data_IF_242904368561
#
_entry.id   IF_242904368561
#
_cell.length_a   1.000
_cell.length_b   1.000
_cell.length_c   1.000
_cell.angle_alpha   90.00
_cell.angle_beta   90.00
_cell.angle_gamma   90.00
#
_symmetry.space_group_name_H-M   'P 1'
#
loop_
_entity.id
_entity.type
_entity.pdbx_description
1 polymer ?
#
# COMPACT_ATOMS: atom_id res chain seq x y z
N UNK A 1 -42.33 3.48 75.86
CA UNK A 1 -41.63 4.45 74.60
C UNK A 1 -40.43 4.38 75.05
N UNK A 2 -40.14 4.93 75.90
CA UNK A 2 -38.30 5.12 76.37
C UNK A 2 -37.46 4.18 76.38
N UNK A 3 -37.43 3.23 76.96
CA UNK A 3 -36.42 1.72 76.64
C UNK A 3 -36.65 1.15 75.25
N UNK A 4 -37.06 1.55 74.07
CA UNK A 4 -37.13 0.71 73.09
C UNK A 4 -35.51 1.31 71.92
N UNK A 5 -36.17 2.92 72.53
CA UNK A 5 -35.12 3.86 71.73
C UNK A 5 -33.69 3.77 72.54
N UNK A 6 -33.52 3.88 73.54
CA UNK A 6 -32.32 3.72 74.45
C UNK A 6 -31.57 2.27 73.80
N UNK A 7 -31.77 1.33 73.37
CA UNK A 7 -31.17 0.07 72.95
C UNK A 7 -30.82 0.47 71.98
N UNK A 8 -31.75 0.88 70.34
CA UNK A 8 -31.31 0.98 69.31
C UNK A 8 -30.01 2.30 69.26
N UNK A 9 -30.04 2.77 70.21
CA UNK A 9 -28.75 4.19 70.37
C UNK A 9 -27.83 3.36 70.87
N UNK A 10 -27.44 2.48 71.39
CA UNK A 10 -26.42 1.80 71.98
C UNK A 10 -26.37 0.81 71.07
N UNK A 11 -26.78 0.52 69.99
CA UNK A 11 -26.42 -0.72 69.40
C UNK A 11 -26.29 0.29 67.71
N UNK A 12 -26.70 1.19 67.68
CA UNK A 12 -26.08 2.29 66.33
C UNK A 12 -25.12 2.72 66.75
N UNK A 13 -24.53 3.26 68.06
CA UNK A 13 -23.04 3.52 68.74
C UNK A 13 -22.25 2.42 68.46
N UNK A 14 -22.60 1.19 68.70
CA UNK A 14 -21.44 -0.11 68.73
C UNK A 14 -21.52 -0.35 67.02
N UNK A 15 -22.41 -0.02 66.38
CA UNK A 15 -22.19 -0.40 64.63
C UNK A 15 -21.25 0.72 64.24
N UNK A 16 -21.22 2.25 64.43
CA UNK A 16 -20.68 3.28 63.93
C UNK A 16 -18.92 3.10 64.88
N UNK A 17 -18.63 2.47 66.06
CA UNK A 17 -17.67 2.69 66.26
C UNK A 17 -16.77 1.29 65.80
N UNK A 18 -17.63 -0.01 65.58
CA UNK A 18 -17.16 -1.05 64.70
C UNK A 18 -17.14 -0.23 62.89
N UNK A 19 -16.75 0.40 62.42
CA UNK A 19 -16.82 0.97 61.31
C UNK A 19 -16.13 1.86 61.24
N UNK A 20 -15.76 2.53 62.35
CA UNK A 20 -14.73 3.44 62.59
C UNK A 20 -13.66 2.92 62.84
N UNK A 21 -13.08 1.29 62.93
CA UNK A 21 -12.12 0.56 63.45
C UNK A 21 -11.21 0.02 62.18
N UNK A 22 -12.41 0.16 60.69
CA UNK A 22 -12.00 -0.99 60.14
C UNK A 22 -11.09 0.43 59.16
N UNK A 23 -11.63 1.61 59.06
CA UNK A 23 -11.02 2.32 58.15
C UNK A 23 -9.61 2.90 58.88
N UNK A 24 -9.04 2.73 60.01
CA UNK A 24 -7.53 3.08 60.40
C UNK A 24 -6.72 1.97 60.19
N UNK A 25 -7.04 0.58 58.92
CA UNK A 25 -6.18 -0.40 59.09
C UNK A 25 -5.66 0.05 57.28
N UNK A 26 -5.09 1.60 57.33
CA UNK A 26 -4.24 1.85 56.61
C UNK A 26 -2.92 1.08 57.03
N UNK A 27 -2.38 0.11 56.37
CA UNK A 27 -1.18 -0.44 56.22
C UNK A 27 -0.31 0.81 55.70
N UNK A 28 0.44 1.01 56.21
CA UNK A 28 1.65 1.75 55.85
C UNK A 28 2.51 0.58 56.14
N UNK A 29 2.82 0.14 54.75
CA UNK A 29 4.00 -0.75 54.44
C UNK A 29 4.97 -0.48 55.60
N UNK A 30 5.17 -0.68 56.51
CA UNK A 30 6.59 -0.51 57.66
C UNK A 30 7.82 -1.58 56.68
N UNK A 31 9.26 -0.54 56.23
CA UNK A 31 9.74 -1.38 55.86
C UNK A 31 11.34 -1.86 56.40
N UNK A 32 10.49 -2.61 57.31
CA UNK A 32 11.34 -3.58 58.17
C UNK A 32 11.36 -5.17 57.68
N UNK A 33 11.74 -5.36 56.10
CA UNK A 33 12.04 -5.90 55.69
C UNK A 33 12.21 -5.98 54.18
N UNK A 34 12.54 -4.53 53.82
CA UNK A 34 13.21 -4.26 52.43
C UNK A 34 15.10 -4.13 52.92
N UNK A 35 15.38 -4.84 54.11
CA UNK A 35 17.11 -4.89 54.00
C UNK A 35 16.97 -6.49 54.04
N UNK A 36 15.70 -7.19 53.69
CA UNK A 36 16.19 -8.52 53.27
C UNK A 36 15.70 -8.59 51.76
N UNK A 37 16.34 -8.04 50.94
CA UNK A 37 16.52 -8.03 49.94
C UNK A 37 17.05 -9.33 49.19
N UNK A 38 17.13 -10.09 48.81
CA UNK A 38 18.25 -11.35 48.02
C UNK A 38 19.03 -10.81 47.21
N UNK A 39 20.30 -10.82 47.39
CA UNK A 39 21.20 -10.68 46.48
C UNK A 39 21.52 -10.77 45.30
N UNK A 40 20.27 -11.64 44.64
CA UNK A 40 20.36 -11.98 43.63
C UNK A 40 19.09 -11.46 42.54
N UNK A 41 18.63 -10.42 43.00
CA UNK A 41 18.45 -9.45 42.29
C UNK A 41 18.77 -9.45 41.21
N UNK A 42 18.37 -8.95 39.48
CA UNK A 42 19.13 -8.42 38.95
C UNK A 42 19.00 -7.04 38.84
N UNK A 43 20.21 -6.21 38.12
CA UNK A 43 20.49 -5.16 38.56
C UNK A 43 19.45 -4.48 37.48
N UNK A 44 18.36 -4.29 37.58
CA UNK A 44 17.54 -3.56 36.35
C UNK A 44 17.80 -1.84 36.09
N UNK A 45 18.95 -1.72 35.57
CA UNK A 45 19.32 -0.45 34.73
C UNK A 45 18.14 0.01 33.55
N UNK A 46 17.67 1.61 33.96
CA UNK A 46 16.92 2.34 32.84
C UNK A 46 17.91 3.34 32.11
N UNK A 47 18.17 4.14 30.95
CA UNK A 47 19.25 4.62 30.38
C UNK A 47 18.02 5.13 28.95
N UNK A 48 17.88 6.75 28.92
CA UNK A 48 17.15 7.04 27.71
C UNK A 48 18.57 7.66 27.08
N UNK A 49 19.82 8.13 27.57
CA UNK A 49 20.94 8.87 27.42
C UNK A 49 21.61 8.46 26.03
N UNK A 50 21.16 7.37 25.10
CA UNK A 50 21.49 6.77 23.99
C UNK A 50 21.79 7.64 22.98
N UNK A 51 23.19 7.91 22.26
CA UNK A 51 23.34 8.76 21.21
C UNK A 51 23.00 8.12 20.16
N UNK A 52 21.74 8.81 19.55
CA UNK A 52 21.30 8.17 18.22
C UNK A 52 21.43 9.05 17.14
N UNK A 53 21.96 9.07 15.92
CA UNK A 53 21.90 9.53 14.86
C UNK A 53 21.31 9.41 13.79
N UNK A 54 20.46 9.83 13.17
CA UNK A 54 19.03 9.54 12.41
C UNK A 54 19.25 10.88 11.01
N UNK A 55 19.04 10.36 9.77
CA UNK A 55 19.31 10.89 8.74
C UNK A 55 18.33 9.86 7.66
N UNK A 56 17.71 11.15 6.54
CA UNK A 56 17.05 10.80 5.81
C UNK A 56 17.74 10.51 4.34
N UNK A 57 17.87 9.09 3.51
CA UNK A 57 18.16 8.84 2.92
C UNK A 57 16.96 8.12 1.86
N UNK A 58 17.76 8.66 0.37
CA UNK A 58 17.13 7.55 -0.83
C UNK A 58 17.12 6.41 -0.52
N UNK A 59 15.89 5.40 -0.98
CA UNK A 59 15.91 4.13 -1.29
C UNK A 59 16.78 3.72 -2.90
N UNK A 60 16.88 2.34 -3.11
CA UNK A 60 17.71 2.55 -4.40
C UNK A 60 16.42 2.12 -5.25
N UNK A 61 15.65 0.83 -4.86
CA UNK A 61 14.49 0.28 -5.42
C UNK A 61 13.89 -0.29 -4.61
N UNK A 62 12.78 -0.64 -5.18
CA UNK A 62 11.85 -1.74 -3.97
C UNK A 62 11.21 -2.53 -4.94
N UNK A 63 11.32 -3.65 -4.66
CA UNK A 63 10.80 -5.04 -5.43
C UNK A 63 8.67 -4.41 -5.69
N UNK A 64 8.79 -4.28 -6.69
CA UNK A 64 7.05 -4.27 -7.38
C UNK A 64 6.37 -5.39 -8.35
N UNK A 65 7.15 -6.30 -8.14
CA UNK A 65 6.33 -8.03 -8.52
C UNK A 65 7.49 -8.58 -8.54
N UNK A 66 6.77 -9.92 -8.32
CA UNK A 66 7.43 -11.40 -8.03
C UNK A 66 6.62 -12.28 -8.05
N UNK A 67 6.78 -13.33 -8.35
CA UNK A 67 5.07 -14.82 -9.27
C UNK A 67 4.76 -15.52 -7.64
N UNK A 68 5.57 -15.00 -6.63
CA UNK A 68 4.77 -15.05 -5.21
C UNK A 68 4.08 -14.30 -4.50
N UNK A 69 4.67 -12.95 -4.81
CA UNK A 69 3.85 -11.92 -4.16
C UNK A 69 3.55 -10.52 -5.03
N UNK A 70 2.51 -10.56 -5.00
CA UNK A 70 1.76 -9.56 -5.71
C UNK A 70 1.32 -8.24 -4.89
N UNK A 71 1.57 -6.92 -5.36
CA UNK A 71 0.69 -6.23 -4.57
C UNK A 71 -0.60 -5.82 -4.76
N UNK A 72 -0.86 -5.05 -3.86
CA UNK A 72 -2.89 -5.37 -3.36
C UNK A 72 -3.10 -4.23 -4.10
N UNK A 73 -2.43 -2.92 -4.56
CA UNK A 73 -2.41 -1.43 -5.04
C UNK A 73 -2.00 -1.64 -6.25
N UNK A 74 -1.67 -0.91 -7.38
CA UNK A 74 -1.25 -0.50 -8.17
C UNK A 74 -1.05 1.10 -8.47
N UNK A 75 -0.32 2.00 -8.39
CA UNK A 75 -0.81 3.49 -8.35
C UNK A 75 -0.11 3.47 -9.87
N UNK A 76 -0.78 5.08 -10.28
CA UNK A 76 -0.89 5.45 -12.05
C UNK A 76 -1.20 6.83 -11.41
N UNK A 77 -0.32 7.92 -11.61
CA UNK A 77 -0.15 9.24 -12.09
C UNK A 77 0.58 9.86 -11.94
N UNK A 78 0.61 11.22 -11.32
CA UNK A 78 1.29 12.30 -10.79
C UNK A 78 0.70 12.64 -9.06
N UNK A 79 1.67 13.30 -8.33
CA UNK A 79 1.20 13.62 -7.33
C UNK A 79 2.55 14.39 -6.79
N UNK A 80 2.09 15.48 -6.79
CA UNK A 80 3.35 16.95 -6.12
C UNK A 80 3.06 17.07 -4.50
N UNK A 81 4.01 16.39 -3.70
CA UNK A 81 3.85 17.36 -2.52
C UNK A 81 4.75 18.18 -2.33
N UNK A 82 4.65 19.41 -1.32
CA UNK A 82 5.84 20.27 -1.03
C UNK A 82 6.41 19.98 -0.26
N UNK A 83 6.45 18.71 0.95
CA UNK A 83 7.07 18.66 1.79
C UNK A 83 8.21 17.19 0.90
N UNK A 84 8.02 16.48 0.02
CA UNK A 84 8.71 15.32 -0.58
C UNK A 84 9.01 15.57 -1.89
N UNK A 85 8.34 16.53 -2.70
CA UNK A 85 8.01 16.73 -3.57
C UNK A 85 7.74 16.30 -5.22
N UNK A 86 7.99 15.67 -6.42
CA UNK A 86 7.11 15.23 -7.50
C UNK A 86 7.03 13.48 -7.65
N UNK A 87 6.00 12.68 -7.14
CA UNK A 87 6.18 11.17 -7.03
C UNK A 87 5.40 10.73 -8.90
N UNK A 88 5.89 10.02 -9.37
CA UNK A 88 5.10 9.53 -10.72
C UNK A 88 5.37 8.19 -10.62
N UNK A 89 3.97 7.76 -11.20
CA UNK A 89 3.91 6.13 -11.29
C UNK A 89 3.07 5.62 -12.61
N UNK A 90 3.39 4.84 -13.23
CA UNK A 90 2.78 3.91 -14.93
C UNK A 90 3.13 2.30 -14.58
N UNK A 91 1.62 1.79 -14.71
CA UNK A 91 1.22 0.40 -14.59
C UNK A 91 2.28 -0.07 -15.61
N UNK A 92 2.66 -1.45 -15.47
CA UNK A 92 2.88 -2.17 -16.75
C UNK A 92 2.33 -3.76 -16.57
N UNK A 93 1.48 -4.00 -17.13
CA UNK A 93 0.76 -5.31 -16.66
C UNK A 93 0.68 -6.08 -17.97
N UNK A 94 0.35 -7.43 -18.21
CA UNK A 94 -0.28 -8.70 -19.01
C UNK A 94 -1.41 -8.88 -19.01
N UNK A 95 -2.34 -9.51 -20.36
CA UNK A 95 -3.54 -9.92 -19.87
C UNK A 95 -3.43 -11.50 -20.13
N UNK A 96 -4.21 -12.45 -19.84
CA UNK A 96 -4.34 -13.32 -19.90
C UNK A 96 -5.59 -13.93 -20.40
N UNK A 97 -5.86 -14.92 -21.02
CA UNK A 97 -7.04 -15.62 -21.29
C UNK A 97 -8.02 -16.11 -20.14
N UNK A 98 -9.11 -16.21 -20.45
CA UNK A 98 -10.47 -16.60 -19.49
C UNK A 98 -10.73 -17.98 -19.17
N UNK A 99 -10.07 -18.94 -18.64
CA UNK A 99 -10.39 -20.02 -17.93
C UNK A 99 -9.48 -20.88 -18.00
N UNK A 100 -10.32 -22.43 -18.70
CA UNK A 100 -8.93 -23.56 -18.59
C UNK A 100 -9.13 -23.59 -19.75
N UNK A 101 -7.36 -23.93 -20.43
CA UNK A 101 -6.41 -23.77 -21.72
C UNK A 101 -6.91 -25.43 -22.22
N UNK A 102 -6.92 -25.24 -23.73
CA UNK A 102 -7.43 -24.31 -24.95
C UNK A 102 -8.50 -23.77 -24.41
N UNK A 103 -8.92 -22.45 -24.18
CA UNK A 103 -9.89 -21.25 -24.15
C UNK A 103 -11.19 -21.79 -24.86
N UNK A 104 -12.28 -22.10 -24.17
CA UNK A 104 -13.41 -22.88 -25.17
C UNK A 104 -14.36 -21.82 -25.11
N UNK A 105 -14.12 -20.82 -24.50
CA UNK A 105 -15.81 -19.88 -24.25
C UNK A 105 -15.28 -18.55 -25.14
N UNK A 106 -14.10 -18.55 -26.30
CA UNK A 106 -13.76 -18.14 -27.16
C UNK A 106 -13.90 -18.72 -28.19
N UNK A 107 -14.61 -20.32 -28.68
CA UNK A 107 -15.06 -20.77 -29.82
C UNK A 107 -16.56 -20.37 -30.20
N UNK A 108 -17.07 -19.76 -29.56
CA UNK A 108 -18.28 -18.88 -29.68
C UNK A 108 -18.51 -17.81 -31.10
N UNK A 109 -16.89 -17.07 -30.53
CA UNK A 109 -16.55 -15.60 -31.51
C UNK A 109 -16.17 -16.36 -32.91
N UNK A 110 -15.73 -17.15 -33.13
CA UNK A 110 -14.91 -17.74 -34.39
C UNK A 110 -15.79 -18.37 -35.64
N UNK A 111 -17.11 -18.69 -35.05
CA UNK A 111 -18.21 -19.35 -36.42
C UNK A 111 -18.04 -17.76 -37.28
N UNK A 112 -17.26 -16.77 -37.44
CA UNK A 112 -17.51 -15.67 -38.39
C UNK A 112 -19.05 -14.82 -38.58
N UNK A 113 -19.88 -15.26 -37.52
CA UNK A 113 -21.19 -15.07 -37.10
C UNK A 113 -21.00 -13.79 -36.05
N UNK A 114 -20.25 -13.64 -35.83
CA UNK A 114 -19.91 -12.29 -34.65
C UNK A 114 -19.65 -11.29 -35.01
N UNK A 115 -19.97 -10.09 -34.55
CA UNK A 115 -20.10 -8.64 -34.65
C UNK A 115 -18.96 -7.89 -33.57
N UNK A 116 -18.27 -7.49 -34.01
CA UNK A 116 -17.54 -6.10 -32.50
C UNK A 116 -18.52 -5.03 -32.15
N UNK A 117 -18.78 -5.22 -31.03
CA UNK A 117 -19.73 -3.66 -30.92
C UNK A 117 -18.60 -2.84 -30.31
N UNK A 118 -18.06 -3.05 -29.08
CA UNK A 118 -16.99 -2.10 -28.37
C UNK A 118 -15.95 -3.55 -27.87
N UNK A 119 -14.70 -2.42 -27.35
CA UNK A 119 -13.96 -3.27 -26.37
C UNK A 119 -13.76 -2.44 -25.10
N UNK A 120 -13.82 -2.25 -24.06
CA UNK A 120 -13.80 -1.98 -23.22
C UNK A 120 -12.91 -1.92 -21.96
N UNK A 121 -11.71 -1.88 -21.50
CA UNK A 121 -10.79 -1.53 -20.59
C UNK A 121 -11.22 -1.39 -19.30
N UNK A 122 -11.20 -2.25 -18.49
CA UNK A 122 -12.12 -2.01 -16.50
C UNK A 122 -11.06 -2.11 -16.42
N UNK A 123 -11.07 -0.84 -14.81
CA UNK A 123 -10.28 -1.17 -13.56
C UNK A 123 -10.96 -0.64 -12.23
N UNK A 124 -10.72 -1.54 -11.25
CA UNK A 124 -11.67 -1.46 -10.21
C UNK A 124 -10.35 -0.21 -9.57
N UNK A 125 -10.72 0.46 -9.21
CA UNK A 125 -10.41 1.84 -8.12
C UNK A 125 -10.04 0.88 -6.72
N UNK A 126 -9.19 1.46 -6.00
CA UNK A 126 -8.67 1.28 -4.52
C UNK A 126 -9.05 2.72 -3.99
N UNK A 127 -10.58 2.75 -3.71
CA UNK A 127 -10.98 3.89 -2.76
C UNK A 127 -10.12 5.14 -1.87
N UNK A 128 -9.44 3.63 -1.12
CA UNK A 128 -9.03 4.03 0.17
C UNK A 128 -7.42 4.30 -0.18
N UNK A 129 -6.42 4.28 -1.10
CA UNK A 129 -4.93 4.52 -1.36
C UNK A 129 -4.55 5.63 -2.24
N UNK A 130 -5.87 6.44 -2.49
CA UNK A 130 -5.46 7.86 -3.58
C UNK A 130 -4.66 8.77 -3.02
N UNK A 131 -4.19 9.61 -3.37
CA UNK A 131 -3.61 10.74 -3.21
C UNK A 131 -3.48 12.16 -3.78
N UNK A 132 -3.22 13.08 -3.14
CA UNK A 132 -4.25 14.32 -4.12
C UNK A 132 -5.41 14.75 -4.03
N UNK A 133 -5.97 15.55 -4.79
CA UNK A 133 -7.21 16.16 -5.17
C UNK A 133 -8.29 14.69 -6.35
N UNK A 134 -8.76 14.13 -5.74
CA UNK A 134 -10.11 13.44 -6.36
C UNK A 134 -11.00 14.03 -7.30
N UNK A 135 -10.99 15.51 -6.94
CA UNK A 135 -12.10 15.97 -8.32
C UNK A 135 -11.27 16.70 -9.28
N UNK A 136 -9.89 16.09 -9.48
CA UNK A 136 -9.13 16.48 -10.84
C UNK A 136 -9.58 15.58 -11.96
N UNK A 137 -9.53 16.04 -13.15
CA UNK A 137 -9.60 14.83 -14.39
C UNK A 137 -8.25 14.35 -14.50
N UNK A 138 -7.77 13.46 -15.19
CA UNK A 138 -6.65 13.05 -15.50
C UNK A 138 -6.70 12.60 -16.67
N UNK A 139 -5.88 12.85 -17.53
CA UNK A 139 -5.54 12.18 -18.80
C UNK A 139 -5.17 10.98 -18.87
N UNK A 140 -5.61 9.65 -18.92
CA UNK A 140 -5.10 8.38 -18.94
C UNK A 140 -4.96 8.21 -20.68
N UNK A 141 -3.33 7.54 -20.48
CA UNK A 141 -2.81 7.10 -21.79
C UNK A 141 -2.97 5.13 -21.40
N UNK A 142 -3.00 4.63 -22.93
CA UNK A 142 -3.26 3.09 -22.29
C UNK A 142 -2.66 2.40 -23.88
N UNK A 143 -0.99 2.18 -23.35
CA UNK A 143 -0.50 2.06 -25.01
C UNK A 143 0.04 0.42 -24.49
N UNK A 144 0.36 0.01 -25.90
CA UNK A 144 0.84 -1.87 -26.08
C UNK A 144 2.16 -1.58 -25.61
N UNK A 145 2.53 -2.47 -24.89
CA UNK A 145 3.88 -2.62 -24.44
C UNK A 145 4.59 -3.24 -26.01
N UNK A 146 5.44 -2.80 -25.90
CA UNK A 146 6.67 -2.86 -27.13
C UNK A 146 7.47 -4.20 -27.15
N UNK A 147 8.26 -4.95 -25.51
CA UNK A 147 8.58 -5.93 -25.40
C UNK A 147 8.31 -6.77 -24.01
N UNK A 148 8.61 -7.76 -24.35
CA UNK A 148 7.57 -8.79 -23.04
C UNK A 148 7.98 -9.12 -22.08
N UNK A 149 6.70 -9.02 -21.03
CA UNK A 149 7.43 -9.03 -19.61
C UNK A 149 7.10 -10.75 -19.73
N UNK A 150 8.07 -11.44 -18.52
CA UNK A 150 8.24 -12.43 -17.74
C UNK A 150 7.54 -12.72 -16.18
N UNK A 151 6.61 -13.42 -16.58
CA UNK A 151 5.92 -14.03 -15.06
C UNK A 151 6.57 -14.75 -14.45
N UNK A 152 7.59 -15.00 -14.38
CA UNK A 152 9.00 -15.88 -13.28
C UNK A 152 10.11 -14.71 -12.91
N UNK A 153 9.88 -13.51 -13.99
CA UNK A 153 11.23 -12.34 -13.11
C UNK A 153 10.70 -12.06 -11.96
N UNK A 154 11.63 -10.93 -11.32
CA UNK A 154 11.55 -10.10 -10.23
C UNK A 154 11.52 -8.72 -10.99
N UNK A 155 10.62 -7.74 -10.63
CA UNK A 155 10.79 -6.34 -10.63
C UNK A 155 10.76 -5.47 -9.66
N UNK A 156 11.43 -4.28 -10.33
CA UNK A 156 11.91 -3.44 -8.94
C UNK A 156 11.34 -2.01 -9.56
N UNK A 157 10.58 -0.82 -8.50
CA UNK A 157 10.04 0.50 -9.34
C UNK A 157 10.81 1.06 -10.07
N UNK A 158 11.90 0.76 -10.44
CA UNK A 158 12.71 1.43 -11.46
C UNK A 158 13.00 0.66 -12.98
N UNK A 159 12.52 -0.46 -13.02
CA UNK A 159 12.03 -1.26 -13.85
C UNK A 159 11.08 -0.18 -14.82
N UNK A 160 11.39 -0.22 -15.94
CA UNK A 160 10.21 0.18 -16.93
C UNK A 160 10.40 -0.81 -18.27
N UNK A 161 9.08 -0.56 -18.67
CA UNK A 161 8.94 -1.30 -20.45
C UNK A 161 8.42 -0.39 -21.02
N UNK A 162 9.03 -0.88 -22.63
CA UNK A 162 8.66 0.36 -23.43
C UNK A 162 7.26 0.09 -24.62
N UNK A 163 6.84 1.17 -24.63
CA UNK A 163 4.96 1.68 -24.87
C UNK A 163 5.27 2.44 -25.95
N UNK A 164 5.24 1.64 -27.18
CA UNK A 164 5.35 2.87 -28.42
C UNK A 164 4.06 3.11 -28.98
N UNK A 165 3.27 2.11 -29.25
CA UNK A 165 1.92 2.07 -29.69
C UNK A 165 0.50 2.62 -28.60
N UNK A 166 -0.16 3.84 -29.34
CA UNK A 166 -1.21 4.04 -28.03
C UNK A 166 -2.70 3.54 -28.80
N UNK A 167 -2.96 2.67 -27.81
CA UNK A 167 -4.42 2.43 -27.91
C UNK A 167 -5.46 3.04 -27.97
N UNK A 168 -5.82 3.90 -26.70
CA UNK A 168 -6.59 5.15 -26.22
C UNK A 168 -5.87 6.28 -25.73
N UNK A 169 -6.42 7.30 -25.69
CA UNK A 169 -6.39 8.08 -24.18
C UNK A 169 -7.99 8.61 -23.81
N UNK A 170 -7.87 8.27 -22.14
CA UNK A 170 -8.90 8.78 -21.86
C UNK A 170 -9.12 9.49 -20.54
N UNK A 171 -9.55 11.16 -20.84
CA UNK A 171 -9.72 11.66 -19.31
C UNK A 171 -10.79 11.28 -18.70
N UNK A 172 -10.42 10.96 -17.26
CA UNK A 172 -11.22 10.03 -16.30
C UNK A 172 -10.86 10.80 -14.98
N UNK A 173 -12.21 10.92 -14.49
CA UNK A 173 -12.57 11.61 -12.69
C UNK A 173 -12.68 10.39 -11.85
N UNK A 174 -11.76 10.28 -10.77
CA UNK A 174 -12.07 9.57 -9.89
C UNK A 174 -13.43 9.86 -9.18
N UNK A 175 -13.68 10.59 -8.64
CA UNK A 175 -15.20 10.75 -8.14
C UNK A 175 -16.52 10.36 -8.99
N UNK A 176 -16.22 10.54 -10.47
CA UNK A 176 -17.50 9.94 -11.56
C UNK A 176 -16.66 8.44 -11.63
N UNK A 177 -16.51 7.47 -11.13
CA UNK A 177 -16.63 6.05 -11.00
C UNK A 177 -18.10 5.06 -11.03
N UNK A 178 -17.93 4.12 -11.79
CA UNK A 178 -19.27 3.62 -12.41
C UNK A 178 -19.36 2.49 -11.65
N UNK A 179 -20.27 2.15 -11.11
CA UNK A 179 -20.65 0.43 -10.52
C UNK A 179 -21.66 -0.09 -11.41
N UNK A 180 -21.03 -0.99 -11.44
CA UNK A 180 -21.74 -2.43 -12.17
C UNK A 180 -22.05 -3.28 -11.07
N UNK A 181 -23.86 -3.17 -10.77
CA UNK A 181 -24.35 -4.08 -9.99
C UNK A 181 -24.36 -5.19 -10.29
N UNK A 182 -23.97 -6.18 -11.45
CA UNK A 182 -23.45 -7.58 -11.62
C UNK A 182 -22.50 -7.77 -10.94
N UNK A 183 -21.52 -6.76 -10.53
CA UNK A 183 -20.37 -7.12 -9.97
C UNK A 183 -20.21 -6.87 -8.36
N UNK A 184 -21.22 -7.60 -7.36
CA UNK A 184 -21.20 -7.02 -5.77
C UNK A 184 -20.75 -8.08 -5.07
N UNK A 185 -20.20 -7.95 -4.37
CA UNK A 185 -19.80 -9.08 -3.06
C UNK A 185 -20.59 -8.84 -2.06
N UNK A 186 -21.57 -9.79 -1.00
CA UNK A 186 -21.93 -9.57 0.08
C UNK A 186 -20.97 -10.03 1.32
N UNK A 187 -20.70 -9.11 1.74
CA UNK A 187 -20.15 -9.27 3.52
C UNK A 187 -20.77 -8.46 4.28
N UNK A 188 -21.14 -9.64 5.91
CA UNK A 188 -21.39 -9.17 6.74
C UNK A 188 -23.26 -8.83 6.34
N UNK A 189 -23.55 -9.42 5.39
CA UNK A 189 -25.02 -8.96 5.06
C UNK A 189 -25.39 -7.17 4.16
N UNK A 190 -24.22 -6.66 4.24
CA UNK A 190 -23.81 -5.87 3.31
C UNK A 190 -23.56 -5.99 1.99
N UNK A 191 -23.97 -5.45 0.76
CA UNK A 191 -23.55 -5.14 -0.24
C UNK A 191 -22.57 -4.52 -0.50
N UNK A 192 -21.24 -5.14 -1.06
CA UNK A 192 -19.91 -4.11 -1.36
C UNK A 192 -20.02 -4.16 -2.88
N UNK A 193 -20.03 -2.79 -3.26
CA UNK A 193 -19.59 -2.47 -4.25
C UNK A 193 -18.31 -2.03 -4.86
N UNK A 194 -18.03 -2.42 -6.30
CA UNK A 194 -16.39 -2.34 -6.68
C UNK A 194 -16.32 -1.11 -7.72
N UNK A 195 -16.08 0.24 -7.47
CA UNK A 195 -15.89 0.94 -7.90
C UNK A 195 -14.91 1.43 -8.86
N UNK A 196 -15.07 1.19 -10.16
CA UNK A 196 -14.23 1.18 -11.14
C UNK A 196 -14.49 1.82 -12.40
N UNK A 197 -13.44 2.21 -13.45
CA UNK A 197 -13.31 3.33 -14.52
C UNK A 197 -13.54 1.95 -15.81
N UNK A 198 -14.56 2.70 -16.65
CA UNK A 198 -14.45 2.07 -17.65
C UNK A 198 -13.70 3.28 -18.92
N UNK A 199 -12.82 2.33 -19.75
CA UNK A 199 -11.93 2.90 -20.69
C UNK A 199 -12.80 2.17 -22.13
N UNK A 200 -13.00 3.58 -23.04
CA UNK A 200 -13.60 2.68 -24.37
C UNK A 200 -12.08 2.73 -24.85
N UNK A 201 -11.84 1.06 -25.63
CA UNK A 201 -10.57 1.31 -26.51
C UNK A 201 -11.27 1.53 -27.96
N UNK A 202 -10.32 1.98 -29.08
CA UNK A 202 -10.51 1.93 -30.48
C UNK A 202 -11.17 0.81 -30.52
N UNK A 203 -11.79 0.15 -30.82
CA UNK A 203 -12.34 -1.75 -31.42
C UNK A 203 -11.89 -1.71 -33.04
N UNK A 204 -11.52 -0.50 -33.75
CA UNK A 204 -10.97 -0.73 -35.18
C UNK A 204 -9.74 -0.62 -35.47
N UNK A 205 -8.86 -0.96 -34.19
CA UNK A 205 -7.12 -0.91 -33.82
C UNK A 205 -6.91 -2.56 -34.42
N UNK A 206 -5.90 -2.42 -34.82
CA UNK A 206 -5.22 -3.71 -35.82
C UNK A 206 -5.53 -4.71 -34.80
N UNK A 207 -4.94 -4.64 -33.66
CA UNK A 207 -4.54 -5.53 -32.20
C UNK A 207 -6.07 -6.42 -32.19
N UNK A 208 -7.38 -5.89 -32.19
CA UNK A 208 -8.51 -6.45 -32.32
C UNK A 208 -9.39 -6.81 -33.76
N UNK A 209 -9.27 -5.72 -34.92
CA UNK A 209 -9.27 -6.48 -36.00
C UNK A 209 -8.73 -7.38 -36.76
N UNK A 210 -7.72 -7.68 -36.80
CA UNK A 210 -7.09 -8.55 -37.24
C UNK A 210 -5.96 -9.81 -36.35
N UNK A 211 -6.30 -9.42 -34.79
CA UNK A 211 -5.57 -10.52 -34.42
C UNK A 211 -6.55 -11.12 -33.09
N UNK A 212 -7.52 -10.01 -32.28
CA UNK A 212 -8.03 -10.75 -31.04
C UNK A 212 -9.50 -11.11 -31.56
N UNK A 213 -9.88 -10.53 -32.33
CA UNK A 213 -11.35 -10.70 -32.94
C UNK A 213 -11.04 -11.26 -34.68
N UNK A 214 -10.40 -11.58 -35.41
CA UNK A 214 -10.18 -12.03 -36.63
C UNK A 214 -10.36 -13.47 -36.63
N UNK A 215 -11.02 -14.64 -35.95
CA UNK A 215 -11.23 -15.43 -36.22
C UNK A 215 -10.21 -16.95 -35.77
N UNK A 216 -9.24 -16.42 -36.11
CA UNK A 216 -8.29 -17.03 -35.84
C UNK A 216 -7.48 -17.66 -33.93
N UNK A 217 -7.93 -18.86 -33.81
CA UNK A 217 -8.46 -19.50 -32.75
C UNK A 217 -6.98 -19.97 -32.16
N UNK A 218 -5.45 -19.77 -32.77
CA UNK A 218 -4.36 -20.18 -32.29
C UNK A 218 -3.68 -19.25 -31.48
N UNK A 219 -3.94 -17.88 -30.98
CA UNK A 219 -3.56 -16.95 -29.89
C UNK A 219 -4.32 -17.58 -28.74
N UNK A 220 -5.29 -18.30 -28.81
CA UNK A 220 -6.30 -18.68 -27.81
C UNK A 220 -5.68 -20.06 -27.22
N UNK A 221 -5.13 -20.48 -27.53
CA UNK A 221 -4.66 -22.18 -27.44
C UNK A 221 -3.61 -21.91 -26.01
N UNK A 222 -3.20 -20.93 -25.66
CA UNK A 222 -2.09 -20.49 -24.83
C UNK A 222 -2.23 -19.54 -24.28
N UNK A 223 -1.72 -18.81 -23.23
CA UNK A 223 -1.09 -17.84 -22.87
C UNK A 223 0.17 -16.97 -23.57
N UNK A 224 1.00 -17.84 -23.64
CA UNK A 224 2.03 -17.64 -24.59
C UNK A 224 2.06 -17.81 -26.22
N UNK A 225 0.96 -17.78 -26.68
CA UNK A 225 0.79 -17.31 -28.07
C UNK A 225 -0.89 -16.16 -28.16
N UNK A 226 -1.08 -15.79 -27.21
CA UNK A 226 -1.62 -14.56 -27.21
C UNK A 226 -0.48 -13.36 -26.67
N UNK A 227 0.57 -13.72 -25.76
CA UNK A 227 1.84 -13.29 -25.57
C UNK A 227 2.39 -12.74 -27.04
N UNK A 228 1.91 -13.64 -28.28
CA UNK A 228 3.20 -13.14 -29.73
C UNK A 228 2.23 -11.96 -29.98
N UNK A 229 1.22 -11.80 -29.82
CA UNK A 229 0.07 -10.60 -30.29
C UNK A 229 0.21 -9.26 -29.69
N UNK A 230 -0.06 -9.93 -27.96
CA UNK A 230 -0.48 -9.13 -27.19
C UNK A 230 -0.06 -8.98 -25.90
N UNK A 231 1.48 -8.33 -26.55
CA UNK A 231 2.52 -8.61 -25.04
C UNK A 231 2.06 -7.65 -23.58
N UNK A 232 1.14 -7.03 -23.21
CA UNK A 232 0.85 -6.37 -22.37
C UNK A 232 0.20 -5.00 -22.73
N UNK A 233 -0.03 -3.88 -21.59
CA UNK A 233 -0.56 -2.96 -21.76
C UNK A 233 0.41 -1.76 -20.55
N UNK A 234 0.43 -0.58 -20.83
CA UNK A 234 1.08 0.63 -20.26
C UNK A 234 0.09 1.13 -19.84
N UNK A 235 0.23 1.62 -18.68
CA UNK A 235 -0.54 2.46 -17.87
C UNK A 235 -0.32 3.71 -17.49
N UNK A 236 0.09 4.80 -18.24
CA UNK A 236 -0.09 6.18 -17.53
C UNK A 236 -0.50 7.76 -17.55
N UNK A 237 -0.41 8.41 -16.93
CA UNK A 237 -0.59 9.96 -16.99
C UNK A 237 -0.03 10.97 -17.91
N UNK A 238 -0.65 11.35 -18.92
CA UNK A 238 0.18 12.44 -20.10
C UNK A 238 0.38 13.56 -19.22
N UNK A 239 -0.79 14.30 -18.93
CA UNK A 239 -0.49 15.63 -18.57
C UNK A 239 -0.13 15.29 -17.00
N UNK A 240 0.53 15.83 -15.64
CA UNK A 240 0.59 16.43 -14.42
C UNK A 240 -0.46 16.56 -13.92
N UNK A 241 -1.29 15.76 -13.31
CA UNK A 241 -2.04 16.19 -12.10
C UNK A 241 -1.99 16.34 -10.75
N UNK A 242 -2.01 16.72 -10.01
CA UNK A 242 -1.82 16.55 -8.37
C UNK A 242 -3.03 15.66 -7.66
N UNK A 243 -2.85 13.80 -8.53
CA UNK A 243 -3.05 13.29 -8.04
C UNK A 243 -2.87 11.74 -8.69
N UNK A 244 -2.65 11.03 -7.60
CA UNK A 244 -1.81 9.25 -7.89
C UNK A 244 -3.27 8.97 -7.09
N UNK A 245 -3.49 8.16 -8.94
CA UNK A 245 -5.10 6.75 -8.59
C UNK A 245 -4.15 5.77 -8.01
N UNK A 246 -5.02 5.15 -7.32
CA UNK A 246 -4.72 3.53 -7.21
C UNK A 246 -5.63 2.52 -7.74
N UNK A 247 -5.13 1.55 -8.54
CA UNK A 247 -5.90 0.58 -8.67
C UNK A 247 -5.78 -0.58 -7.93
N UNK A 248 -7.10 -1.78 -7.97
CA UNK A 248 -6.83 -2.99 -7.72
C UNK A 248 -6.73 -4.12 -9.01
N UNK A 249 -5.90 -4.36 -9.23
CA UNK A 249 -5.79 -5.43 -10.75
C UNK A 249 -6.12 -6.83 -10.88
N UNK A 250 -6.08 -6.92 -9.35
CA UNK A 250 -6.43 -8.82 -8.67
C UNK A 250 -7.92 -8.53 -8.94
N UNK A 251 -8.53 -7.50 -8.96
CA UNK A 251 -10.39 -7.42 -9.37
C UNK A 251 -10.95 -8.62 -10.03
N UNK A 252 -12.22 -9.06 -9.81
CA UNK A 252 -13.12 -9.82 -10.23
C UNK A 252 -13.39 -8.60 -11.48
N UNK A 253 -13.14 -7.76 -11.30
CA UNK A 253 -13.59 -6.24 -12.40
C UNK A 253 -12.91 -6.40 -13.87
N UNK A 254 -11.57 -5.90 -13.01
CA UNK A 254 -10.42 -5.44 -14.06
C UNK A 254 -10.43 -6.35 -14.92
N UNK A 255 -9.96 -5.84 -16.58
CA UNK A 255 -9.75 -6.60 -17.39
C UNK A 255 -10.06 -5.88 -18.87
N UNK A 256 -9.53 -6.59 -19.70
CA UNK A 256 -10.43 -6.06 -20.98
C UNK A 256 -11.60 -6.52 -21.49
N UNK A 257 -12.33 -6.15 -22.01
CA UNK A 257 -14.04 -6.61 -22.14
C UNK A 257 -13.80 -6.47 -23.91
N UNK A 258 -13.91 -7.69 -24.83
CA UNK A 258 -14.84 -7.76 -26.05
C UNK A 258 -16.20 -7.87 -25.89
N UNK A 259 -16.76 -6.97 -26.48
CA UNK A 259 -18.40 -6.84 -26.30
C UNK A 259 -19.04 -7.08 -27.46
N UNK A 260 -19.58 -8.09 -28.27
CA UNK A 260 -19.87 -8.90 -29.58
C UNK A 260 -21.08 -9.58 -29.70
N UNK A 261 -21.96 -9.56 -30.77
CA UNK A 261 -23.15 -9.89 -30.95
C UNK A 261 -23.14 -10.96 -32.06
N UNK A 262 -23.94 -12.19 -31.91
CA UNK A 262 -24.58 -12.43 -33.04
C UNK A 262 -25.49 -12.49 -33.62
N UNK A 263 -26.21 -13.31 -34.28
CA UNK A 263 -27.92 -12.72 -34.95
C UNK A 263 -28.73 -13.07 -33.93
N UNK A 264 -28.49 -13.83 -32.62
CA UNK A 264 -29.37 -14.47 -31.69
C UNK A 264 -29.62 -13.90 -30.64
N UNK A 265 -27.86 -13.66 -30.31
CA UNK A 265 -27.11 -12.96 -28.99
C UNK A 265 -26.31 -12.06 -28.75
N UNK A 266 -26.14 -11.18 -27.57
CA UNK A 266 -24.99 -10.63 -27.18
C UNK A 266 -24.23 -11.22 -25.94
N UNK A 267 -23.09 -11.04 -26.52
CA UNK A 267 -22.04 -11.79 -25.06
C UNK A 267 -21.00 -11.02 -25.40
N UNK A 268 -19.82 -11.41 -23.96
CA UNK A 268 -18.56 -10.98 -23.76
C UNK A 268 -17.87 -11.66 -23.79
N UNK A 269 -16.37 -11.54 -23.98
CA UNK A 269 -15.04 -12.58 -23.70
C UNK A 269 -14.20 -11.20 -22.85
N UNK A 270 -13.47 -11.75 -21.61
CA UNK A 270 -12.56 -11.06 -20.80
C UNK A 270 -11.01 -11.24 -21.08
N UNK A 271 -10.49 -10.73 -20.96
CA UNK A 271 -9.03 -11.44 -20.53
C UNK A 271 -9.19 -10.42 -19.49
N UNK A 272 -8.32 -11.44 -18.61
CA UNK A 272 -7.85 -11.60 -17.01
C UNK A 272 -6.39 -10.83 -16.81
N UNK A 273 -6.75 -10.08 -15.44
CA UNK A 273 -5.03 -9.73 -15.12
C UNK A 273 -5.02 -11.03 -13.76
N UNK A 274 -3.74 -12.13 -14.26
CA UNK A 274 -4.29 -13.58 -13.00
C UNK A 274 -3.13 -13.00 -12.53
N UNK A 275 -2.63 -14.00 -11.42
CA UNK A 275 -1.94 -14.30 -10.60
C UNK A 275 -0.18 -14.57 -11.04
N UNK A 276 -0.83 -15.44 -12.79
CA UNK A 276 0.37 -15.69 -13.67
C UNK A 276 0.36 -14.24 -14.51
N UNK A 277 0.00 -13.44 -14.42
CA UNK A 277 0.12 -12.23 -15.77
C UNK A 277 1.11 -11.49 -14.91
N UNK A 278 2.28 -10.93 -15.64
CA UNK A 278 3.53 -10.53 -15.05
C UNK A 278 2.47 -8.92 -14.94
N UNK A 279 2.65 -8.04 -13.53
CA UNK A 279 2.24 -6.63 -12.96
C UNK A 279 3.12 -6.26 -12.80
N UNK A 280 3.50 -4.79 -12.97
CA UNK A 280 4.10 -4.18 -11.76
C UNK A 280 3.73 -2.46 -11.97
N UNK A 281 4.77 -1.91 -11.02
CA UNK A 281 4.14 -0.64 -11.35
C UNK A 281 5.85 0.35 -11.35
N UNK A 282 6.02 0.94 -12.41
CA UNK A 282 7.25 1.58 -11.94
C UNK A 282 7.07 3.10 -11.18
N UNK A 283 7.92 3.66 -10.54
CA UNK A 283 7.53 4.89 -9.82
C UNK A 283 9.17 5.76 -9.55
N UNK A 284 8.77 6.87 -10.20
CA UNK A 284 10.07 7.86 -9.83
C UNK A 284 9.48 9.07 -8.98
N UNK A 285 10.61 9.48 -7.68
CA UNK A 285 10.31 10.39 -7.01
C UNK A 285 11.64 11.02 -7.24
N UNK A 286 11.00 12.44 -7.33
CA UNK A 286 12.02 13.76 -7.73
C UNK A 286 11.80 14.79 -6.30
N UNK A 287 12.48 14.38 -5.66
CA UNK A 287 12.93 15.88 -4.12
C UNK A 287 13.20 17.28 -4.26
N UNK A 288 13.79 17.64 -5.99
CA UNK A 288 14.29 19.05 -6.34
C UNK A 288 13.45 20.32 -6.08
N UNK A 289 13.80 21.02 -5.20
CA UNK A 289 12.75 22.18 -4.54
C UNK A 289 11.91 21.85 -3.61
N UNK A 290 12.14 20.48 -3.05
CA UNK A 290 11.41 20.30 -2.38
C UNK A 290 11.53 20.66 -0.77
N UNK A 291 10.33 20.51 0.56
CA UNK A 291 11.22 20.44 1.51
C UNK A 291 12.42 19.67 2.47
N UNK A 292 11.88 18.58 1.67
CA UNK A 292 13.23 17.86 2.51
C UNK A 292 14.78 17.47 1.42
N UNK A 293 14.39 18.34 0.79
CA UNK A 293 15.97 18.40 -0.36
C UNK A 293 16.95 18.62 0.58
N UNK A 294 17.19 19.59 1.57
CA UNK A 294 18.22 19.65 2.53
C UNK A 294 18.54 18.63 3.31
N UNK A 295 17.67 17.94 3.40
CA UNK A 295 17.52 17.01 4.76
C UNK A 295 18.26 15.28 4.24
N UNK A 296 18.28 15.03 3.29
CA UNK A 296 18.51 13.93 2.23
C UNK A 296 19.67 14.03 2.65
N UNK A 297 20.57 13.02 2.86
CA UNK A 297 22.34 12.79 2.94
C UNK A 297 23.02 12.89 1.53
N UNK A 298 23.70 13.24 0.97
CA UNK A 298 24.34 12.84 0.16
C UNK A 298 25.14 11.52 0.32
N UNK A 299 25.43 11.11 -1.26
CA UNK A 299 26.54 9.97 -1.55
C UNK A 299 28.18 10.12 -0.38
N UNK A 300 28.19 11.83 0.15
CA UNK A 300 29.41 12.18 0.72
C UNK A 300 28.97 12.29 1.90
N UNK A 301 27.85 11.59 2.97
CA UNK A 301 27.11 11.83 3.91
C UNK A 301 27.39 13.16 4.53
N UNK A 302 26.93 14.14 3.62
CA UNK A 302 26.44 15.24 4.22
C UNK A 302 25.27 15.57 3.88
N UNK A 303 23.99 15.38 4.95
CA UNK A 303 23.14 16.39 4.98
C UNK A 303 22.72 17.81 5.80
N UNK A 304 22.52 18.67 4.98
CA UNK A 304 22.64 19.87 4.94
C UNK A 304 22.28 20.71 6.03
N UNK A 305 21.44 19.54 6.61
CA UNK A 305 20.21 19.96 8.16
C UNK A 305 20.04 19.21 9.34
N UNK A 306 20.74 18.23 9.10
CA UNK A 306 21.04 17.08 10.16
C UNK A 306 19.95 16.86 10.75
N UNK A 307 20.32 16.20 11.80
CA UNK A 307 19.39 15.00 13.20
C UNK A 307 18.03 15.86 13.54
N UNK A 308 17.41 17.00 12.84
CA UNK A 308 16.34 17.38 13.37
C UNK A 308 15.35 16.88 13.28
N UNK A 309 15.26 16.55 12.12
CA UNK A 309 13.96 16.03 11.30
C UNK A 309 14.39 14.23 10.64
N UNK A 310 13.63 13.55 10.29
CA UNK A 310 13.64 12.57 8.96
C UNK A 310 12.02 12.47 8.47
N UNK A 311 12.57 12.10 7.21
CA UNK A 311 11.32 12.00 6.28
C UNK A 311 11.06 10.38 6.25
N UNK A 312 10.55 10.11 5.79
CA UNK A 312 9.82 8.43 5.42
C UNK A 312 8.48 8.98 4.20
N UNK A 313 9.13 8.40 3.30
CA UNK A 313 7.93 8.17 2.39
C UNK A 313 7.64 6.71 1.86
N UNK A 314 6.88 6.17 1.13
CA UNK A 314 6.35 4.98 0.45
C UNK A 314 7.00 5.38 -1.12
N UNK A 315 6.10 4.41 -1.79
CA UNK A 315 6.59 4.50 -3.55
C UNK A 315 7.89 4.75 -3.77
N UNK A 316 8.89 3.72 -3.49
CA UNK A 316 10.15 4.22 -3.74
C UNK A 316 10.86 5.58 -3.43
N UNK A 317 10.10 6.41 -2.12
CA UNK A 317 10.66 7.61 -1.83
C UNK A 317 11.78 7.18 -0.80
N UNK A 318 11.53 8.32 0.71
CA UNK A 318 12.87 8.35 1.21
C UNK A 318 12.43 6.99 2.38
N UNK A 319 13.63 7.11 3.01
CA UNK A 319 13.70 6.34 3.86
C UNK A 319 14.55 6.81 5.03
N UNK A 320 14.43 6.32 6.75
CA UNK A 320 15.41 6.81 7.30
C UNK A 320 16.15 6.03 7.80
N UNK A 321 17.97 6.25 8.19
CA UNK A 321 18.85 5.35 8.55
C UNK A 321 19.05 6.22 10.42
N UNK A 322 18.89 5.40 10.94
CA UNK A 322 19.31 5.25 11.95
C UNK A 322 20.54 4.57 12.87
N UNK A 323 21.46 5.37 13.28
CA UNK A 323 23.08 4.93 13.66
C UNK A 323 23.18 5.15 15.45
N UNK A 324 23.42 3.95 16.23
CA UNK A 324 23.59 3.68 17.39
C UNK A 324 25.50 3.83 17.92
N UNK A 325 26.14 4.98 17.64
CA UNK A 325 27.64 5.33 17.60
C UNK A 325 28.20 4.21 18.87
N UNK A 326 27.52 4.26 19.78
CA UNK A 326 28.20 3.58 21.22
C UNK A 326 27.26 2.44 21.51
N UNK A 327 26.59 1.43 20.46
CA UNK A 327 26.24 0.38 20.88
C UNK A 327 26.84 -0.34 21.20
N UNK A 328 28.37 -0.68 21.08
CA UNK A 328 29.05 -1.59 21.85
C UNK A 328 29.23 -1.13 23.36
N UNK A 329 28.87 -0.15 23.75
CA UNK A 329 29.28 -0.38 25.55
C UNK A 329 27.91 -0.95 26.05
N UNK A 330 27.06 -1.76 25.45
CA UNK A 330 25.56 -2.38 25.43
C UNK A 330 26.22 -3.87 25.64
N UNK A 331 27.20 -4.24 25.47
CA UNK A 331 27.50 -5.84 25.94
C UNK A 331 27.53 -5.91 27.03
N UNK A 332 27.10 -7.69 26.97
CA UNK A 332 26.68 -8.30 28.07
C UNK A 332 25.93 -7.99 28.94
N UNK A 333 24.70 -7.02 28.61
CA UNK A 333 23.33 -7.06 29.32
C UNK A 333 22.27 -7.84 28.73
N UNK A 334 21.33 -7.57 29.49
CA UNK A 334 20.03 -8.66 29.05
C UNK A 334 19.51 -7.45 29.16
N UNK A 335 18.53 -6.92 28.25
CA UNK A 335 17.99 -6.18 27.58
C UNK A 335 16.35 -6.41 27.53
N UNK A 336 15.93 -5.58 28.61
CA UNK A 336 14.02 -6.14 29.30
C UNK A 336 13.04 -5.20 28.10
N UNK A 337 13.57 -3.87 27.93
CA UNK A 337 12.41 -3.07 26.89
C UNK A 337 13.42 -2.00 26.22
N UNK A 338 13.45 -2.36 24.98
CA UNK A 338 13.82 -0.81 24.59
C UNK A 338 12.71 -0.05 23.60
N UNK A 339 12.63 0.95 23.72
CA UNK A 339 11.41 1.66 22.94
C UNK A 339 12.12 3.16 22.60
N UNK A 340 11.51 3.05 20.89
CA UNK A 340 11.67 4.18 19.79
C UNK A 340 10.77 5.13 19.82
N UNK A 341 10.51 6.22 20.32
CA UNK A 341 9.35 6.41 19.75
C UNK A 341 9.66 7.88 18.96
N UNK A 342 8.66 7.56 17.74
CA UNK A 342 9.32 9.03 16.44
C UNK A 342 7.83 10.32 16.84
N UNK A 343 8.18 11.02 17.07
CA UNK A 343 7.08 11.98 16.98
C UNK A 343 6.72 12.98 16.13
N UNK A 344 6.05 13.04 14.90
CA UNK A 344 5.00 13.09 13.66
C UNK A 344 5.38 15.06 13.70
N UNK A 345 6.25 15.45 12.95
CA UNK A 345 6.31 16.75 12.72
C UNK A 345 4.86 17.25 12.35
N UNK A 346 3.96 18.13 12.80
CA UNK A 346 2.82 19.04 12.76
C UNK A 346 3.13 20.29 12.10
N UNK A 347 4.05 21.08 11.47
CA UNK A 347 4.51 22.07 11.45
C UNK A 347 5.77 22.81 10.49
N UNK A 348 5.29 21.26 9.52
CA UNK A 348 6.39 22.05 7.81
C UNK A 348 5.67 22.87 7.35
N UNK A 349 6.34 23.67 6.24
CA UNK A 349 5.96 24.58 5.84
C UNK A 349 4.69 23.58 4.66
N UNK A 350 3.55 24.31 4.30
CA UNK A 350 2.83 23.79 3.27
C UNK A 350 1.97 22.38 3.43
N UNK A 351 2.90 21.85 4.45
CA UNK A 351 2.52 19.95 4.86
C UNK A 351 0.89 20.27 4.54
N UNK A 352 0.04 19.55 4.32
CA UNK A 352 -1.19 18.93 3.97
C UNK A 352 -1.63 18.51 5.25
N UNK A 353 -2.60 19.25 6.28
CA UNK A 353 -3.13 18.03 7.20
C UNK A 353 -3.52 17.23 7.35
N UNK A 354 -4.11 16.46 6.28
CA UNK A 354 -4.55 15.23 6.27
C UNK A 354 -3.06 14.05 6.41
N UNK A 355 -2.12 14.60 6.07
CA UNK A 355 -0.77 13.23 6.39
C UNK A 355 -0.46 13.49 7.54
N UNK A 356 -0.45 14.52 8.37
CA UNK A 356 0.37 14.27 9.90
C UNK A 356 -0.53 13.92 10.45
N UNK A 357 -2.17 14.68 10.47
CA UNK A 357 -3.32 13.45 11.43
C UNK A 357 -3.79 12.15 10.82
N UNK A 358 -3.32 11.53 9.84
CA UNK A 358 -3.30 9.95 9.72
C UNK A 358 -1.85 9.57 9.35
N UNK A 359 -0.88 9.46 10.03
CA UNK A 359 0.74 8.81 9.35
C UNK A 359 0.37 7.60 9.26
N UNK A 360 1.43 7.94 8.94
CA UNK A 360 1.71 6.46 8.12
C UNK A 360 1.88 4.91 9.09
N UNK A 361 0.81 4.26 9.50
CA UNK A 361 0.42 3.12 10.62
C UNK A 361 1.65 1.95 10.32
N UNK A 362 2.31 1.55 9.08
CA UNK A 362 3.16 0.45 9.34
C UNK A 362 4.60 0.97 8.67
N UNK A 363 5.47 1.13 9.90
CA UNK A 363 6.77 0.97 9.71
C UNK A 363 7.26 0.06 9.88
N UNK A 364 8.08 -0.47 8.61
CA UNK A 364 9.42 -1.46 8.28
C UNK A 364 10.80 -1.07 9.39
N UNK A 365 11.38 -2.18 10.09
CA UNK A 365 12.48 -1.77 10.55
C UNK A 365 13.50 -2.71 9.94
N UNK A 366 14.57 -2.36 9.78
CA UNK A 366 15.82 -3.70 8.64
C UNK A 366 16.90 -2.94 9.55
N UNK A 367 17.81 -4.18 9.85
CA UNK A 367 19.68 -3.70 9.86
C UNK A 367 20.02 -4.53 8.76
N UNK A 368 21.34 -4.02 8.08
CA UNK A 368 22.28 -4.00 7.14
C UNK A 368 22.58 -5.49 7.74
N UNK A 369 23.12 -6.75 7.38
CA UNK A 369 23.85 -7.56 7.70
C UNK A 369 25.70 -7.20 7.38
N UNK A 370 26.48 -8.63 7.36
CA UNK A 370 27.66 -8.38 7.08
C UNK A 370 27.81 -8.43 5.30
N UNK A 371 26.92 -8.64 4.67
CA UNK A 371 26.79 -8.22 3.34
C UNK A 371 26.37 -7.38 3.15
N UNK A 372 25.71 -6.24 3.41
CA UNK A 372 24.96 -4.98 3.71
C UNK A 372 23.57 -5.26 2.78
N UNK A 373 23.15 -6.69 2.98
CA UNK A 373 21.66 -6.67 3.04
C UNK A 373 20.95 -6.68 4.11
N UNK A 374 19.80 -5.60 3.77
CA UNK A 374 18.79 -5.84 4.79
C UNK A 374 17.89 -6.74 5.26
N UNK A 375 17.75 -7.01 6.64
CA UNK A 375 16.99 -8.16 7.40
C UNK A 375 16.65 -7.21 7.88
N UNK A 376 15.03 -7.65 8.38
CA UNK A 376 13.99 -7.36 9.05
C UNK A 376 14.16 -7.75 10.33
N UNK A 377 13.88 -7.11 11.55
CA UNK A 377 14.17 -7.22 12.73
C UNK A 377 12.77 -8.10 13.35
N UNK A 378 12.97 -9.58 13.53
CA UNK A 378 11.87 -9.97 13.98
C UNK A 378 11.50 -10.11 15.57
N UNK A 379 12.16 -9.58 16.14
CA UNK A 379 11.91 -9.11 17.66
C UNK A 379 10.95 -7.94 17.74
N UNK A 380 10.79 -7.20 16.83
CA UNK A 380 9.93 -5.72 17.02
C UNK A 380 8.27 -5.86 16.39
N UNK A 381 8.20 -5.12 18.02
CA UNK A 381 6.54 -5.01 17.75
C UNK A 381 6.79 -3.36 18.01
N UNK A 382 6.01 -3.11 16.41
CA UNK A 382 5.37 -1.78 16.22
C UNK A 382 4.56 -1.67 16.90
N UNK A 383 4.13 -0.38 17.78
CA UNK A 383 2.69 0.23 17.92
C UNK A 383 2.71 1.72 17.58
N UNK A 384 1.55 1.76 17.23
CA UNK A 384 1.33 3.11 16.84
C UNK A 384 0.19 3.85 17.65
N UNK A 385 0.76 4.78 19.03
CA UNK A 385 -0.14 5.31 20.15
C UNK A 385 -0.83 6.98 19.53
#
# INVERSE_FOLDING_TARGET
MKKTVFKHFIFASSILIMFLVVITSCNDSNPLGAEIIDPDRPDVVFTDTLTLLSTTVREDSVKTYDNLSLLSTYFCGNFNDPVFGNSVAEINTQLRLSGALPDTLFSQINNGEATLDSVVFVLEYDTARFYGDLDVEQDLEIRLLSEDMDNNATYYSNDNFDATELLTTATINPSQYHIDSAFTAVRSGDTIYFPSVRIPLNKNHDLFQNYLFSGEKEYYDSDSALLQVFKGVKLKVNNPTDLMMAFNLSSAQTGMFLYYHTSNDTSRYRFWITNKAAQMVYLKSDDAGSTVEPFISDDNGGAYLGDSLIFIQGMSGLNAKLSIPFAKNLQNIIVNKAELDFTVASMLPEDKSVFYENPISNILISKKDEDGKLIVIADLSAAIS
#
